data_IF_183682260931
#
_entry.id   IF_183682260931
#
_cell.length_a   1.000
_cell.length_b   1.000
_cell.length_c   1.000
_cell.angle_alpha   90.00
_cell.angle_beta   90.00
_cell.angle_gamma   90.00
#
_symmetry.space_group_name_H-M   'P 1'
#
loop_
_entity.id
_entity.type
_entity.pdbx_description
1 polymer ?
#
# COMPACT_ATOMS: atom_id res chain seq x y z
N UNK A 1 -22.73 -16.89 13.79
CA UNK A 1 -21.29 -15.83 12.94
C UNK A 1 -20.41 -15.86 14.07
N UNK A 2 -19.07 -16.06 13.95
CA UNK A 2 -18.23 -16.09 15.83
C UNK A 2 -17.45 -15.03 15.93
N UNK A 3 -18.28 -14.27 17.06
CA UNK A 3 -17.63 -13.14 17.05
C UNK A 3 -16.25 -12.74 17.32
N UNK A 4 -15.23 -14.31 17.62
CA UNK A 4 -13.51 -14.04 17.84
C UNK A 4 -12.84 -13.95 16.62
N UNK A 5 -13.82 -14.07 15.63
CA UNK A 5 -12.72 -14.34 14.35
C UNK A 5 -13.17 -13.14 13.79
N UNK A 6 -14.23 -12.38 14.01
CA UNK A 6 -14.29 -10.61 13.29
C UNK A 6 -13.31 -9.68 13.84
N UNK A 7 -12.75 -10.02 15.46
CA UNK A 7 -11.84 -9.91 16.32
C UNK A 7 -10.58 -9.63 15.65
N UNK A 8 -10.43 -11.27 15.47
CA UNK A 8 -8.85 -11.54 14.62
C UNK A 8 -8.58 -10.98 13.20
N UNK A 9 -9.82 -10.52 12.64
CA UNK A 9 -9.98 -9.98 11.21
C UNK A 9 -9.02 -8.81 11.98
N UNK A 10 -10.11 -8.04 12.19
CA UNK A 10 -9.59 -6.31 12.69
C UNK A 10 -8.42 -5.95 13.63
N UNK A 11 -7.34 -6.78 14.01
CA UNK A 11 -6.61 -6.24 14.71
C UNK A 11 -5.59 -7.06 13.90
N UNK A 12 -6.04 -7.40 13.09
CA UNK A 12 -4.50 -8.72 12.00
C UNK A 12 -3.51 -7.06 11.32
N UNK A 13 -2.27 -7.40 12.08
CA UNK A 13 -1.04 -6.39 11.12
C UNK A 13 -1.20 -7.72 10.47
N UNK A 14 -1.83 -6.89 8.68
CA UNK A 14 -1.40 -7.22 7.43
C UNK A 14 -0.47 -8.05 6.55
N UNK A 15 0.03 -9.29 6.47
CA UNK A 15 0.77 -9.26 5.20
C UNK A 15 0.57 -9.80 4.11
N UNK A 16 0.33 -8.92 2.77
CA UNK A 16 -0.26 -8.65 1.87
C UNK A 16 0.40 -9.40 0.74
N UNK A 17 -0.64 -9.82 0.50
CA UNK A 17 -0.16 -10.87 -1.45
C UNK A 17 -0.68 -10.20 -2.31
N UNK A 18 0.40 -9.75 -3.21
CA UNK A 18 -0.46 -8.96 -4.45
C UNK A 18 -1.11 -10.00 -5.07
N UNK A 19 -1.70 -10.13 -6.28
CA UNK A 19 -1.96 -10.75 -7.38
C UNK A 19 -1.35 -9.93 -8.46
N UNK A 20 -1.85 -10.65 -9.30
CA UNK A 20 -1.08 -9.91 -10.50
C UNK A 20 -2.18 -8.68 -10.99
N UNK A 21 -1.12 -7.86 -11.90
CA UNK A 21 -1.64 -6.65 -12.09
C UNK A 21 -3.19 -6.83 -13.28
N UNK A 22 -3.88 -6.29 -12.45
CA UNK A 22 -5.04 -6.17 -13.48
C UNK A 22 -5.33 -4.49 -13.87
N UNK A 23 -4.53 -4.09 -14.41
CA UNK A 23 -4.38 -2.66 -15.04
C UNK A 23 -3.79 -1.54 -13.57
N UNK A 24 -4.28 -0.58 -13.80
CA UNK A 24 -3.79 0.40 -12.75
C UNK A 24 -3.97 -0.29 -11.33
N UNK A 25 -4.51 -0.82 -10.87
CA UNK A 25 -4.51 -1.43 -9.59
C UNK A 25 -4.33 -2.53 -9.40
N UNK A 26 -3.85 -3.32 -8.42
CA UNK A 26 -4.10 -5.41 -8.30
C UNK A 26 -5.18 -4.94 -6.90
N UNK A 27 -5.34 -6.56 -6.88
CA UNK A 27 -6.06 -6.54 -5.94
C UNK A 27 -4.98 -7.13 -4.54
N UNK A 28 -4.93 -7.37 -3.18
CA UNK A 28 -3.92 -7.77 -2.00
C UNK A 28 -5.16 -8.59 -1.26
N UNK A 29 -4.51 -9.53 -1.34
CA UNK A 29 -5.24 -10.51 0.52
C UNK A 29 -4.36 -10.72 1.11
N UNK A 30 -4.73 -10.30 2.45
CA UNK A 30 -3.82 -10.85 3.80
C UNK A 30 -3.48 -12.24 4.11
N UNK A 31 -2.19 -12.42 3.80
CA UNK A 31 -2.39 -14.15 4.35
C UNK A 31 -2.54 -14.50 5.39
N UNK A 32 -3.07 -13.60 6.44
CA UNK A 32 -3.02 -14.29 7.89
C UNK A 32 -5.03 -13.98 8.01
N UNK A 33 -5.23 -12.55 7.86
CA UNK A 33 -6.54 -12.83 7.88
C UNK A 33 -8.11 -12.82 6.90
N UNK A 34 -7.01 -12.52 5.54
CA UNK A 34 -7.72 -12.93 4.38
C UNK A 34 -8.70 -11.56 3.81
N UNK A 35 -8.61 -10.67 4.75
CA UNK A 35 -9.14 -9.54 4.09
C UNK A 35 -8.45 -8.69 2.94
N UNK A 36 -8.67 -8.50 1.91
CA UNK A 36 -8.83 -7.75 0.24
C UNK A 36 -8.80 -6.09 0.77
N UNK A 37 -7.59 -5.97 -0.03
CA UNK A 37 -7.38 -4.29 -0.35
C UNK A 37 -6.89 -3.79 -1.58
N UNK A 38 -7.05 -2.84 -2.55
CA UNK A 38 -6.50 -2.59 -3.69
C UNK A 38 -5.37 -1.67 -3.60
N UNK A 39 -4.56 -1.85 -4.59
CA UNK A 39 -2.91 -1.13 -4.43
C UNK A 39 -2.79 -0.77 -5.82
N UNK A 40 -2.75 0.66 -5.82
CA UNK A 40 -2.30 1.28 -7.27
C UNK A 40 -0.99 0.68 -7.22
N UNK A 41 -0.69 0.61 -8.77
CA UNK A 41 0.26 0.47 -9.71
C UNK A 41 1.37 0.94 -10.23
N UNK A 42 1.32 2.20 -9.71
CA UNK A 42 2.24 3.53 -10.02
C UNK A 42 1.79 3.98 -8.52
N UNK A 43 3.16 4.85 -8.30
CA UNK A 43 3.43 5.66 -7.45
C UNK A 43 3.34 7.43 -7.92
N UNK A 44 2.68 7.94 -7.11
CA UNK A 44 2.71 9.31 -7.23
C UNK A 44 4.07 10.00 -7.81
N UNK A 45 4.07 10.73 -8.55
CA UNK A 45 4.98 11.15 -9.77
C UNK A 45 6.20 11.84 -8.91
N UNK A 46 5.61 12.84 -7.42
CA UNK A 46 5.89 13.86 -6.47
C UNK A 46 6.76 13.04 -5.37
N UNK A 47 6.88 11.95 -5.12
CA UNK A 47 7.90 10.93 -4.53
C UNK A 47 8.84 11.44 -4.23
N UNK A 48 9.57 11.50 -5.57
CA UNK A 48 10.96 12.00 -6.16
C UNK A 48 11.22 12.97 -6.66
N UNK A 49 10.42 13.67 -6.66
CA UNK A 49 10.62 15.65 -6.86
C UNK A 49 10.85 15.96 -5.86
N UNK A 50 11.75 16.16 -5.17
CA UNK A 50 13.09 16.61 -3.97
C UNK A 50 13.87 17.23 -4.97
N UNK A 51 13.13 18.69 -5.29
CA UNK A 51 13.98 19.16 -6.00
C UNK A 51 14.64 19.83 -5.06
N UNK A 52 16.04 19.29 -5.35
CA UNK A 52 17.14 19.90 -4.55
C UNK A 52 17.18 21.47 -5.14
N UNK A 53 17.05 22.45 -4.85
CA UNK A 53 17.38 23.55 -5.20
C UNK A 53 19.07 23.88 -4.39
N UNK A 54 19.80 23.36 -4.99
CA UNK A 54 21.04 24.02 -4.95
C UNK A 54 21.32 25.40 -5.59
N UNK A 55 21.18 25.75 -4.07
CA UNK A 55 21.37 27.42 -4.77
C UNK A 55 22.31 27.97 -4.99
N UNK A 56 23.10 27.67 -5.60
CA UNK A 56 24.47 28.12 -6.66
C UNK A 56 24.36 29.40 -6.14
N UNK A 57 24.96 30.47 -5.62
CA UNK A 57 25.00 31.69 -5.95
C UNK A 57 24.40 32.50 -5.27
N UNK A 58 24.85 33.68 -4.37
CA UNK A 58 25.37 34.52 -3.96
C UNK A 58 25.89 34.63 -2.50
N UNK A 59 27.21 35.03 -2.92
CA UNK A 59 28.38 35.54 -1.71
C UNK A 59 27.95 37.02 -0.97
#
# INVERSE_FOLDING_TARGET
MDVNSELEVLNCICYWVIEEPSGSKSIGRCKKCGKTKEFYNYTDTSVWSTEYNYDSETI
#
